data_IF_230547920896
#
_entry.id   IF_230547920896
#
_cell.length_a   1.000
_cell.length_b   1.000
_cell.length_c   1.000
_cell.angle_alpha   90.00
_cell.angle_beta   90.00
_cell.angle_gamma   90.00
#
_symmetry.space_group_name_H-M   'P 1'
#
loop_
_entity.id
_entity.type
_entity.pdbx_description
1 polymer ?
#
# COMPACT_ATOMS: atom_id res chain seq x y z
N UNK A 1 11.62 12.82 7.55
CA UNK A 1 13.00 12.14 7.94
C UNK A 1 12.69 10.83 8.22
N UNK A 2 11.70 10.80 9.55
CA UNK A 2 11.19 9.26 9.79
C UNK A 2 10.61 8.93 8.76
N UNK A 3 8.96 9.23 8.00
CA UNK A 3 8.17 8.61 7.38
C UNK A 3 8.93 7.62 6.32
N UNK A 4 10.15 8.08 5.42
CA UNK A 4 10.54 7.60 5.05
C UNK A 4 11.58 6.13 5.53
N UNK A 5 12.07 6.31 6.34
CA UNK A 5 12.85 5.59 7.18
C UNK A 5 11.84 4.37 7.36
N UNK A 6 11.07 4.85 8.13
CA UNK A 6 9.78 3.60 8.46
C UNK A 6 9.18 2.59 7.56
N UNK A 7 9.32 3.59 6.08
CA UNK A 7 8.70 2.88 5.27
C UNK A 7 9.33 1.32 4.45
N UNK A 8 10.88 2.07 4.35
CA UNK A 8 12.38 1.53 3.82
C UNK A 8 12.20 0.27 5.06
N UNK A 9 12.66 0.66 6.32
CA UNK A 9 12.05 -0.67 7.25
C UNK A 9 11.21 -1.69 7.27
N UNK A 10 10.00 -1.06 6.94
CA UNK A 10 8.80 -2.00 6.61
C UNK A 10 8.80 -2.98 4.81
N UNK A 11 9.28 -2.45 4.23
CA UNK A 11 9.71 -2.58 2.62
C UNK A 11 10.64 -3.87 3.10
N UNK A 12 11.97 -3.54 4.09
CA UNK A 12 13.04 -4.61 4.23
C UNK A 12 12.39 -5.91 4.53
N UNK A 13 11.52 -5.78 5.57
CA UNK A 13 10.93 -6.74 6.19
C UNK A 13 9.74 -7.46 5.72
N UNK A 14 9.89 -6.94 4.34
CA UNK A 14 8.71 -7.80 3.12
C UNK A 14 9.70 -8.48 2.71
N UNK A 15 10.88 -8.18 2.01
CA UNK A 15 11.58 -8.89 1.08
C UNK A 15 12.27 -10.25 2.31
N UNK A 16 12.59 -9.50 3.56
CA UNK A 16 13.28 -10.49 4.44
C UNK A 16 12.39 -11.83 4.64
N UNK A 17 10.72 -11.43 4.64
CA UNK A 17 9.97 -12.46 4.86
C UNK A 17 9.13 -13.60 3.56
N UNK A 18 9.27 -12.78 2.31
CA UNK A 18 9.13 -13.23 1.00
C UNK A 18 10.09 -13.72 -0.19
N UNK A 19 11.38 -12.93 0.23
CA UNK A 19 11.80 -13.19 -0.87
C UNK A 19 13.35 -13.64 -0.61
N UNK A 20 13.64 -13.95 0.42
CA UNK A 20 14.58 -14.70 1.31
C UNK A 20 14.28 -16.64 0.34
N UNK A 21 14.81 -16.81 -0.57
CA UNK A 21 14.97 -18.26 -0.95
C UNK A 21 15.14 -18.95 0.46
N UNK A 22 14.02 -19.92 0.33
CA UNK A 22 14.02 -20.95 1.28
C UNK A 22 15.68 -21.32 1.18
N UNK A 23 16.59 -21.31 1.53
CA UNK A 23 17.53 -21.74 1.99
C UNK A 23 18.50 -22.41 0.31
N UNK A 24 18.98 -21.35 -0.26
CA UNK A 24 20.00 -22.00 -1.38
C UNK A 24 20.86 -20.36 -1.58
N UNK A 25 22.17 -20.56 -0.72
CA UNK A 25 23.48 -19.63 -0.93
C UNK A 25 23.26 -18.02 -1.03
N UNK A 26 23.33 -17.51 0.14
CA UNK A 26 24.57 -16.41 0.85
C UNK A 26 24.37 -15.18 0.17
N UNK A 27 22.79 -14.59 -1.08
CA UNK A 27 23.00 -13.30 -1.13
C UNK A 27 22.58 -12.33 0.11
N UNK A 28 23.57 -11.02 0.10
CA UNK A 28 23.08 -10.14 0.79
C UNK A 28 22.51 -8.72 0.08
N UNK A 29 21.79 -8.27 0.89
CA UNK A 29 20.90 -7.07 0.53
C UNK A 29 21.79 -6.33 -0.44
N UNK A 30 23.09 -6.04 -0.44
CA UNK A 30 24.04 -5.35 -1.41
C UNK A 30 24.13 -5.54 -2.44
N UNK A 31 23.97 -6.83 -2.82
CA UNK A 31 24.21 -8.02 -4.00
C UNK A 31 23.11 -7.82 -5.06
N UNK A 32 21.93 -6.73 -4.86
CA UNK A 32 20.72 -6.66 -5.58
C UNK A 32 20.89 -5.24 -6.01
N UNK A 33 21.30 -4.61 -5.81
CA UNK A 33 21.79 -2.69 -5.72
C UNK A 33 22.21 -2.79 -7.16
N UNK A 34 22.29 -2.58 -8.51
CA UNK A 34 23.46 -2.57 -9.26
C UNK A 34 23.52 -0.61 -9.31
N UNK A 35 24.58 -0.46 -10.14
CA UNK A 35 24.83 0.65 -10.26
C UNK A 35 23.61 2.10 -10.86
N UNK A 36 22.80 1.18 -11.74
CA UNK A 36 21.54 1.79 -12.22
C UNK A 36 20.32 1.72 -11.52
N UNK A 37 19.93 1.35 -10.67
CA UNK A 37 19.12 0.58 -10.02
C UNK A 37 18.36 -1.13 -10.02
N UNK A 38 17.16 -1.44 -9.82
CA UNK A 38 16.95 -2.45 -9.98
C UNK A 38 16.83 -3.25 -11.50
N UNK A 39 17.09 -4.61 -11.32
CA UNK A 39 17.34 -5.11 -12.74
C UNK A 39 15.64 -5.42 -13.09
N UNK A 40 14.88 -5.50 -14.77
CA UNK A 40 13.56 -5.76 -14.75
C UNK A 40 13.06 -6.75 -13.90
N UNK A 41 13.45 -7.51 -13.92
CA UNK A 41 13.28 -9.37 -12.97
C UNK A 41 12.72 -8.88 -11.48
N UNK A 42 13.30 -7.93 -10.87
CA UNK A 42 12.66 -7.63 -9.76
C UNK A 42 12.23 -6.42 -9.51
N UNK A 43 11.54 -5.89 -10.55
CA UNK A 43 10.56 -4.61 -10.47
C UNK A 43 8.98 -5.31 -9.75
N UNK A 44 8.79 -6.80 -10.11
CA UNK A 44 7.33 -7.13 -9.24
C UNK A 44 7.94 -7.74 -8.07
N UNK A 45 9.19 -7.86 -7.46
CA UNK A 45 9.45 -8.02 -6.36
C UNK A 45 9.56 -6.66 -5.34
N UNK A 46 10.26 -5.89 -6.09
CA UNK A 46 10.43 -4.52 -5.17
C UNK A 46 8.80 -3.72 -5.39
N UNK A 47 7.83 -4.01 -6.64
CA UNK A 47 6.39 -3.47 -5.94
C UNK A 47 6.03 -4.62 -4.69
N UNK A 48 5.80 -5.58 -4.76
CA UNK A 48 5.39 -6.61 -3.95
C UNK A 48 6.26 -5.90 -2.19
N UNK A 49 7.01 -5.38 -1.98
CA UNK A 49 7.56 -4.76 -0.83
C UNK A 49 7.07 -3.58 -0.75
N UNK A 50 7.13 -2.65 -1.64
CA UNK A 50 6.20 -1.58 -1.92
C UNK A 50 5.00 -1.41 -0.93
N UNK A 51 4.05 -2.59 -1.94
CA UNK A 51 2.31 -3.13 -1.24
C UNK A 51 2.72 -3.33 -0.08
N UNK A 52 3.40 -4.39 -0.10
CA UNK A 52 3.63 -4.90 1.94
C UNK A 52 3.92 -3.97 3.06
N UNK A 53 4.74 -3.24 2.46
CA UNK A 53 5.41 -2.16 3.30
C UNK A 53 3.99 -1.29 4.00
N UNK A 54 3.41 -0.64 2.79
CA UNK A 54 2.17 0.13 2.89
C UNK A 54 1.48 -0.63 4.00
N UNK A 55 1.03 -1.93 3.41
CA UNK A 55 -0.37 -2.74 4.67
C UNK A 55 0.16 -2.31 5.93
N UNK A 56 1.53 -3.09 5.85
CA UNK A 56 2.51 -3.32 7.36
C UNK A 56 2.22 -1.60 7.69
N UNK A 57 1.93 -0.75 7.36
CA UNK A 57 2.14 0.63 8.35
C UNK A 57 0.73 0.99 8.39
N UNK A 58 -0.30 0.76 7.05
CA UNK A 58 -1.18 0.85 7.40
C UNK A 58 -2.36 -0.02 6.87
N UNK A 59 -2.93 -1.56 7.58
CA UNK A 59 -3.75 -2.68 7.02
C UNK A 59 -5.00 -1.65 7.38
N UNK A 60 -5.71 -2.56 6.33
CA UNK A 60 -7.33 -2.43 5.94
C UNK A 60 -8.14 -1.89 7.30
N UNK A 61 -7.77 -2.79 8.18
CA UNK A 61 -8.85 -2.12 9.84
C UNK A 61 -8.36 -0.94 10.40
N UNK A 62 -7.25 -0.61 10.36
CA UNK A 62 -6.49 0.34 10.86
C UNK A 62 -6.62 2.05 9.34
N UNK A 63 -6.70 1.32 8.47
CA UNK A 63 -6.99 2.35 7.44
C UNK A 63 -8.23 2.58 7.66
N UNK A 64 -9.10 1.83 7.96
CA UNK A 64 -10.97 2.02 8.05
C UNK A 64 -10.64 3.24 8.96
N UNK A 65 -10.58 2.53 10.12
CA UNK A 65 -10.35 3.51 11.18
C UNK A 65 -10.13 4.83 11.25
N UNK A 66 -8.59 5.08 10.47
CA UNK A 66 -8.62 6.13 10.74
C UNK A 66 -8.98 7.43 9.35
N UNK A 67 -9.75 6.95 8.11
CA UNK A 67 -10.65 7.47 7.45
C UNK A 67 -11.68 7.67 8.16
N UNK A 68 -12.47 7.46 9.11
CA UNK A 68 -13.34 7.57 9.58
C UNK A 68 -13.35 8.45 10.80
N UNK A 69 -12.07 8.58 11.58
CA UNK A 69 -11.41 9.46 12.57
C UNK A 69 -11.34 10.74 12.39
N UNK A 70 -10.76 10.77 10.91
CA UNK A 70 -9.75 12.20 10.66
C UNK A 70 -10.47 12.71 9.18
N UNK A 71 -10.72 14.18 9.45
CA UNK A 71 -11.26 14.78 8.49
C UNK A 71 -10.50 14.85 7.19
N UNK A 72 -9.29 15.09 7.27
CA UNK A 72 -8.32 15.23 5.94
C UNK A 72 -7.30 14.54 5.67
N UNK A 73 -6.38 14.11 4.38
CA UNK A 73 -5.95 13.12 4.05
C UNK A 73 -4.59 13.47 4.39
N UNK A 74 -4.31 14.56 4.47
CA UNK A 74 -3.08 15.13 5.80
C UNK A 74 -3.10 14.92 7.00
N UNK A 75 -3.94 14.77 7.91
CA UNK A 75 -4.60 14.08 8.98
C UNK A 75 -4.34 12.14 9.36
N UNK A 76 -4.99 11.50 8.00
CA UNK A 76 -4.53 10.27 8.01
C UNK A 76 -3.20 10.05 7.61
N UNK A 77 -2.70 10.55 6.77
CA UNK A 77 -1.04 10.62 6.36
C UNK A 77 -0.29 10.99 7.78
N UNK A 78 -0.27 11.98 8.35
CA UNK A 78 0.36 12.02 10.13
C UNK A 78 -0.09 10.97 10.95
N UNK A 79 -1.17 10.45 10.75
CA UNK A 79 -1.81 9.43 12.00
C UNK A 79 -0.38 8.11 11.46
N UNK A 80 -0.18 7.65 10.16
CA UNK A 80 0.61 6.76 10.18
C UNK A 80 1.87 7.08 10.21
N UNK A 81 2.10 7.51 9.83
CA UNK A 81 3.58 8.34 9.83
C UNK A 81 4.25 8.19 8.42
N UNK A 82 2.98 8.23 7.66
CA UNK A 82 3.15 7.93 6.15
C UNK A 82 3.43 9.39 5.35
N UNK A 83 4.50 9.51 4.33
CA UNK A 83 4.43 10.81 3.03
C UNK A 83 2.90 10.42 2.59
N UNK A 84 2.52 11.98 2.40
CA UNK A 84 1.54 11.91 1.52
C UNK A 84 1.26 10.89 0.24
N UNK A 85 2.32 11.06 -0.57
CA UNK A 85 2.57 10.01 -1.94
C UNK A 85 2.40 8.28 -0.75
N UNK A 86 2.64 7.73 -0.15
CA UNK A 86 2.80 6.59 0.24
C UNK A 86 1.30 6.53 1.05
N UNK A 87 0.22 6.99 1.55
CA UNK A 87 -0.64 7.25 1.61
C UNK A 87 -1.72 7.12 0.70
N UNK A 88 -1.31 7.75 -0.18
CA UNK A 88 -2.03 8.21 -1.84
C UNK A 88 -1.69 6.60 -2.37
N UNK A 89 -0.80 5.82 -2.71
CA UNK A 89 -0.83 4.56 -2.94
C UNK A 89 -1.29 3.45 -2.34
N UNK A 90 -1.17 3.39 -0.67
CA UNK A 90 -1.87 2.38 0.08
C UNK A 90 -3.45 2.66 -0.88
N UNK A 91 -4.26 3.55 -0.44
CA UNK A 91 -5.56 3.80 -1.44
C UNK A 91 -5.34 3.44 -2.37
N UNK A 92 -5.34 3.94 -3.28
CA UNK A 92 -4.78 3.35 -4.40
C UNK A 92 -5.29 2.41 -4.94
N UNK A 93 -4.31 1.53 -4.26
CA UNK A 93 -3.57 0.00 -4.11
C UNK A 93 -5.25 -0.74 -3.36
N UNK A 94 -5.74 -0.64 -2.59
CA UNK A 94 -6.60 -1.29 -1.94
C UNK A 94 -7.91 -0.59 -2.81
N UNK A 95 -7.98 0.29 -3.00
CA UNK A 95 -9.78 0.48 -4.31
C UNK A 95 -9.32 -0.90 -5.49
N UNK A 96 -8.32 -0.53 -6.14
CA UNK A 96 -7.58 -1.75 -7.25
C UNK A 96 -8.07 -3.07 -6.60
N UNK A 97 -7.87 -3.59 -5.65
CA UNK A 97 -7.26 -4.68 -5.19
C UNK A 97 -8.77 -5.60 -4.05
N UNK A 98 -9.22 -4.37 -3.15
CA UNK A 98 -10.61 -4.79 -2.51
C UNK A 98 -11.60 -4.02 -3.46
N UNK A 99 -11.68 -3.20 -3.87
CA UNK A 99 -13.21 -2.20 -4.70
C UNK A 99 -12.94 -2.77 -5.84
N UNK A 100 -12.27 -3.30 -6.69
CA UNK A 100 -12.06 -3.71 -7.86
C UNK A 100 -12.18 -2.65 -8.86
N UNK A 101 -11.73 -1.01 -8.41
CA UNK A 101 -11.68 -0.27 -9.38
C UNK A 101 -10.53 -0.28 -10.41
N UNK A 102 -10.96 0.45 -11.96
CA UNK A 102 -9.84 0.69 -12.51
C UNK A 102 -8.71 1.62 -12.04
N UNK A 103 -7.92 1.37 -12.74
CA UNK A 103 -6.71 2.16 -11.97
C UNK A 103 -6.15 3.93 -12.07
N UNK A 104 -6.89 4.38 -12.51
CA UNK A 104 -6.94 5.48 -13.36
C UNK A 104 -8.13 6.45 -12.60
N UNK A 105 -9.15 5.60 -12.37
CA UNK A 105 -10.44 5.86 -11.65
C UNK A 105 -10.08 6.09 -9.70
N UNK A 106 -9.30 4.66 -9.52
CA UNK A 106 -8.81 4.72 -8.34
C UNK A 106 -7.65 5.91 -8.47
N UNK A 107 -6.90 6.40 -9.00
CA UNK A 107 -6.27 7.88 -8.46
C UNK A 107 -7.18 8.92 -8.61
N UNK A 108 -8.27 9.05 -9.27
CA UNK A 108 -8.58 9.98 -9.58
C UNK A 108 -9.44 10.34 -8.37
N UNK A 109 -10.40 9.29 -7.78
CA UNK A 109 -10.96 9.38 -6.45
C UNK A 109 -10.06 9.63 -5.59
N UNK A 110 -8.92 9.65 -5.44
CA UNK A 110 -8.05 9.95 -4.14
C UNK A 110 -7.51 11.48 -4.52
N UNK A 111 -7.03 11.53 -5.52
CA UNK A 111 -7.03 12.79 -5.99
C UNK A 111 -8.17 13.66 -5.57
N UNK A 112 -9.75 13.43 -6.16
CA UNK A 112 -10.48 14.52 -5.42
C UNK A 112 -10.78 14.55 -3.55
N UNK A 113 -10.47 12.94 -3.17
CA UNK A 113 -10.42 13.02 -1.82
C UNK A 113 -9.53 14.19 -0.75
N UNK A 114 -8.18 14.25 -1.54
CA UNK A 114 -7.64 15.03 -1.38
C UNK A 114 -7.18 16.63 -1.76
N UNK A 115 -8.28 16.94 -2.35
CA UNK A 115 -8.71 18.22 -2.37
C UNK A 115 -10.12 18.45 -1.98
N UNK A 116 -10.50 17.80 -0.59
CA UNK A 116 -11.85 17.83 0.01
C UNK A 116 -13.28 17.39 -0.73
N UNK A 117 -13.01 17.27 -2.48
CA UNK A 117 -14.57 16.43 -2.91
C UNK A 117 -14.48 14.81 -2.52
N UNK A 118 -14.66 15.05 -1.25
CA UNK A 118 -14.13 13.49 -0.61
C UNK A 118 -15.89 12.28 -0.93
N UNK A 119 -16.78 12.50 -0.74
CA UNK A 119 -18.16 12.17 -1.53
C UNK A 119 -17.88 10.94 -2.19
N UNK A 120 -17.80 10.78 -3.30
CA UNK A 120 -17.93 9.94 -4.16
C UNK A 120 -16.74 8.47 -3.48
N UNK A 121 -15.74 9.24 -3.06
CA UNK A 121 -14.29 8.17 -2.74
C UNK A 121 -15.04 7.75 -1.53
N UNK A 122 -15.63 7.95 -0.40
CA UNK A 122 -15.78 7.54 1.32
C UNK A 122 -17.17 6.66 0.61
N UNK A 123 -17.86 6.79 -0.35
CA UNK A 123 -18.86 6.06 -0.80
C UNK A 123 -18.40 4.68 -1.05
N UNK A 124 -17.72 4.69 -2.20
CA UNK A 124 -16.77 3.58 -3.10
C UNK A 124 -16.13 2.47 -1.61
N UNK A 125 -15.12 3.56 -0.94
CA UNK A 125 -14.16 2.95 0.21
C UNK A 125 -15.20 1.94 1.21
N UNK A 126 -16.04 2.42 1.74
CA UNK A 126 -16.94 1.90 2.51
C UNK A 126 -18.14 1.02 2.03
N UNK A 127 -18.34 0.77 1.18
CA UNK A 127 -19.05 0.06 0.18
C UNK A 127 -18.64 -1.71 0.02
N UNK A 128 -20.04 -2.03 0.77
CA UNK A 128 -19.42 -3.72 1.27
C UNK A 128 -19.63 -4.41 -0.08
N UNK A 129 -18.43 -5.04 -0.28
CA UNK A 129 -18.30 -6.10 -1.55
C UNK A 129 -18.52 -7.27 -1.32
N UNK A 130 -19.91 -7.38 -1.93
CA UNK A 130 -21.32 -8.93 -1.71
C UNK A 130 -20.44 -10.08 -2.14
N UNK A 131 -18.88 -9.68 -2.65
CA UNK A 131 -18.25 -11.36 -3.43
C UNK A 131 -17.32 -11.82 -3.25
N UNK A 132 -17.17 -11.29 -1.51
CA UNK A 132 -15.68 -12.39 -1.02
C UNK A 132 -16.43 -13.45 0.19
N UNK A 133 -17.94 -13.76 0.07
CA UNK A 133 -18.74 -14.93 0.81
C UNK A 133 -18.93 -15.70 -0.20
N UNK A 134 -18.60 -16.54 -1.15
CA UNK A 134 -18.50 -17.56 -2.19
C UNK A 134 -18.06 -18.18 -2.45
N UNK A 135 -16.05 -17.92 -1.85
CA UNK A 135 -15.05 -18.41 -1.90
C UNK A 135 -14.71 -19.31 -0.72
N UNK A 136 -15.27 -19.04 0.53
CA UNK A 136 -14.64 -19.52 1.66
C UNK A 136 -16.22 -20.36 1.75
N UNK A 137 -16.91 -21.02 1.20
CA UNK A 137 -18.00 -22.07 1.08
C UNK A 137 -18.18 -22.95 -0.13
N UNK A 138 -17.12 -23.04 -0.40
CA UNK A 138 -16.47 -24.55 -1.32
C UNK A 138 -15.26 -25.35 -0.66
#
# INVERSE_FOLDING_TARGET
MCERRNFTEMHEIVHLYKDIPYVREGHTFSDMISENGYLSEDLPKEYRANVGASILMANDSALKYALYRFSSFEEVAKYFFMSKSALFNRLTEYLIFNKNCHPDYARSLINNYRYRNNKEFFSIFYQHNAYFNTLLTK
#
